data_IF_149002375306
#
_entry.id   IF_149002375306
#
_cell.length_a   1.000
_cell.length_b   1.000
_cell.length_c   1.000
_cell.angle_alpha   90.00
_cell.angle_beta   90.00
_cell.angle_gamma   90.00
#
_symmetry.space_group_name_H-M   'P 1'
#
loop_
_entity.id
_entity.type
_entity.pdbx_description
1 polymer ?
#
# COMPACT_ATOMS: atom_id res chain seq x y z
N UNK A 1 -39.33 50.21 10.26
CA UNK A 1 -38.10 49.39 9.57
C UNK A 1 -37.78 48.59 10.88
N UNK A 2 -37.61 47.21 10.18
CA UNK A 2 -36.18 46.26 10.70
C UNK A 2 -37.35 45.02 11.00
N UNK A 3 -37.71 44.13 10.07
CA UNK A 3 -37.78 42.63 9.99
C UNK A 3 -37.53 42.08 8.73
N UNK A 4 -36.12 41.82 8.31
CA UNK A 4 -35.61 41.07 7.03
C UNK A 4 -33.97 40.01 7.33
N UNK A 5 -33.70 40.50 8.89
CA UNK A 5 -32.61 39.64 9.21
C UNK A 5 -32.94 37.93 9.81
N UNK A 6 -33.96 37.39 9.76
CA UNK A 6 -34.07 35.76 10.70
C UNK A 6 -34.14 35.21 8.32
N UNK A 7 -34.32 35.64 7.23
CA UNK A 7 -34.38 35.32 7.01
C UNK A 7 -32.63 35.16 6.07
N UNK A 8 -31.83 35.64 6.44
CA UNK A 8 -30.63 35.99 5.75
C UNK A 8 -29.72 34.80 6.30
N UNK A 9 -30.57 34.79 8.03
CA UNK A 9 -29.50 34.00 8.85
C UNK A 9 -29.42 32.55 8.66
N UNK A 10 -31.14 32.02 8.09
CA UNK A 10 -31.66 30.78 7.92
C UNK A 10 -31.02 30.66 6.54
N UNK A 11 -30.49 30.99 5.88
CA UNK A 11 -29.56 30.74 4.21
C UNK A 11 -28.34 30.45 4.63
N UNK A 12 -27.92 31.67 5.35
CA UNK A 12 -26.43 31.44 6.08
C UNK A 12 -26.14 29.95 6.77
N UNK A 13 -26.83 29.31 7.97
CA UNK A 13 -26.98 27.92 8.52
C UNK A 13 -26.78 26.92 7.23
N UNK A 14 -28.26 27.17 6.46
CA UNK A 14 -28.25 26.32 5.73
C UNK A 14 -26.88 26.16 4.56
N UNK A 15 -26.52 27.30 3.91
CA UNK A 15 -25.14 27.30 3.11
C UNK A 15 -23.82 26.91 3.82
N UNK A 16 -23.58 26.72 5.37
CA UNK A 16 -22.64 26.03 6.13
C UNK A 16 -22.74 25.29 6.15
N UNK A 17 -23.93 24.35 6.54
CA UNK A 17 -24.90 22.71 6.41
C UNK A 17 -24.23 21.99 5.39
N UNK A 18 -25.08 22.77 3.48
CA UNK A 18 -24.75 22.07 2.87
C UNK A 18 -22.72 21.85 2.38
N UNK A 19 -21.91 23.17 2.80
CA UNK A 19 -20.87 22.88 2.90
C UNK A 19 -19.80 22.32 3.80
N UNK A 20 -20.66 22.07 4.84
CA UNK A 20 -19.75 21.11 5.85
C UNK A 20 -19.89 19.60 4.87
N UNK A 21 -21.23 19.35 4.91
CA UNK A 21 -21.68 17.89 4.15
C UNK A 21 -20.66 18.23 2.66
N UNK A 22 -20.38 18.77 2.14
CA UNK A 22 -19.30 18.36 1.22
C UNK A 22 -18.14 18.31 1.29
N UNK A 23 -17.82 19.35 2.52
CA UNK A 23 -16.63 18.63 3.19
C UNK A 23 -16.50 17.54 3.56
N UNK A 24 -17.67 16.92 4.52
CA UNK A 24 -17.65 15.76 5.10
C UNK A 24 -17.63 14.75 4.09
N UNK A 25 -18.71 14.94 2.82
CA UNK A 25 -18.29 13.87 1.64
C UNK A 25 -16.76 14.03 0.72
N UNK A 26 -15.53 14.57 1.06
CA UNK A 26 -14.66 14.49 0.45
C UNK A 26 -13.83 13.45 1.74
N UNK A 27 -14.22 13.72 2.94
CA UNK A 27 -13.65 12.71 4.13
C UNK A 27 -14.09 11.32 3.77
N UNK A 28 -13.49 10.66 3.50
CA UNK A 28 -13.59 9.58 3.33
C UNK A 28 -15.13 8.95 3.07
N UNK A 29 -15.38 8.56 1.91
CA UNK A 29 -16.47 7.30 1.41
C UNK A 29 -15.81 5.89 2.46
N UNK A 30 -16.41 5.20 3.06
CA UNK A 30 -15.76 4.06 4.08
C UNK A 30 -15.80 3.51 2.53
N UNK A 31 -14.71 2.90 2.00
CA UNK A 31 -14.87 2.25 0.98
C UNK A 31 -15.52 0.67 0.70
N UNK A 32 -16.44 0.27 0.58
CA UNK A 32 -16.76 -1.06 0.93
C UNK A 32 -15.22 -2.23 0.00
N UNK A 33 -15.60 -2.71 1.77
CA UNK A 33 -14.06 -3.32 1.87
C UNK A 33 -14.83 -4.80 1.81
N UNK A 34 -14.59 -5.28 0.27
CA UNK A 34 -14.43 -6.62 0.21
C UNK A 34 -13.74 -7.38 1.45
N UNK A 35 -14.33 -8.11 2.04
CA UNK A 35 -14.10 -9.33 2.98
C UNK A 35 -13.13 -9.70 2.45
N UNK A 36 -12.14 -9.74 1.63
CA UNK A 36 -11.43 -10.91 1.36
C UNK A 36 -10.82 -11.42 2.67
N UNK A 37 -10.76 -13.15 2.77
CA UNK A 37 -9.97 -13.73 3.32
C UNK A 37 -8.34 -13.72 3.07
N UNK A 38 -7.33 -13.00 3.52
CA UNK A 38 -6.10 -13.18 3.11
C UNK A 38 -5.54 -14.34 3.56
N UNK A 39 -5.38 -14.57 2.38
CA UNK A 39 -4.36 -16.16 2.58
C UNK A 39 -2.74 -15.88 2.37
N UNK A 40 -2.23 -14.37 1.84
CA UNK A 40 -0.63 -13.78 1.61
C UNK A 40 -0.08 -15.24 2.96
N UNK A 41 1.20 -16.04 2.46
CA UNK A 41 1.37 -16.76 3.40
C UNK A 41 3.04 -16.11 3.86
N UNK A 42 3.62 -15.59 2.76
CA UNK A 42 4.98 -15.03 2.96
C UNK A 42 4.41 -13.13 3.13
N UNK A 43 5.47 -12.94 4.43
CA UNK A 43 5.90 -11.39 5.22
C UNK A 43 7.04 -10.85 4.76
N UNK A 44 7.40 -9.35 4.97
CA UNK A 44 8.99 -9.13 4.52
C UNK A 44 8.75 -8.02 3.61
N UNK A 45 10.02 -8.05 3.35
CA UNK A 45 10.78 -6.91 2.43
C UNK A 45 11.58 -7.22 1.05
N UNK A 46 11.48 -6.70 0.08
CA UNK A 46 11.99 -7.58 -0.97
C UNK A 46 12.33 -6.53 -1.93
N UNK A 47 13.35 -6.37 -2.59
CA UNK A 47 13.92 -5.60 -3.41
C UNK A 47 14.01 -6.16 -5.10
N UNK A 48 12.93 -5.35 -5.95
CA UNK A 48 12.89 -5.76 -6.94
C UNK A 48 13.90 -5.35 -8.58
N UNK A 49 14.52 -5.81 -8.68
CA UNK A 49 15.16 -5.13 -10.16
C UNK A 49 14.68 -4.88 -11.24
N UNK A 50 13.58 -4.92 -10.98
CA UNK A 50 12.15 -4.81 -12.82
C UNK A 50 11.00 -4.39 -11.72
N UNK A 51 9.86 -3.27 -12.65
CA UNK A 51 9.04 -3.72 -12.11
C UNK A 51 8.27 -4.45 -11.82
N UNK A 52 7.43 -5.13 -10.90
CA UNK A 52 6.49 -5.99 -11.13
C UNK A 52 5.50 -6.30 -11.97
N UNK A 53 5.61 -7.76 -12.97
CA UNK A 53 4.33 -7.75 -14.04
C UNK A 53 3.12 -7.29 -13.54
N UNK A 54 2.13 -7.07 -14.26
CA UNK A 54 0.68 -6.93 -14.15
C UNK A 54 -0.30 -8.18 -13.39
N UNK A 55 0.39 -9.31 -13.93
CA UNK A 55 -0.15 -10.47 -13.37
C UNK A 55 0.30 -10.97 -12.14
N UNK A 56 1.38 -10.49 -11.85
CA UNK A 56 2.33 -10.77 -10.39
C UNK A 56 1.32 -9.75 -9.51
N UNK A 57 0.81 -8.33 -9.84
CA UNK A 57 0.23 -7.61 -9.07
C UNK A 57 -0.97 -7.99 -8.76
N UNK A 58 -1.61 -8.46 -9.53
CA UNK A 58 -3.02 -8.94 -9.66
C UNK A 58 -3.20 -10.19 -9.05
N UNK A 59 -2.11 -11.57 -8.83
CA UNK A 59 -2.01 -12.39 -8.07
C UNK A 59 -2.13 -11.72 -7.21
N UNK A 60 -1.13 -11.37 -6.44
CA UNK A 60 -0.95 -10.61 -5.05
C UNK A 60 -2.31 -9.79 -4.25
N UNK A 61 -3.18 -8.63 -5.23
CA UNK A 61 -4.09 -8.54 -4.87
C UNK A 61 -5.27 -9.58 -4.43
N UNK A 62 -5.42 -10.73 -5.27
CA UNK A 62 -6.18 -11.52 -4.80
C UNK A 62 -5.89 -12.08 -3.86
N UNK A 63 -4.50 -12.57 -3.22
CA UNK A 63 -4.34 -13.35 -1.80
C UNK A 63 -4.11 -12.80 -0.52
N UNK A 64 -4.05 -11.36 -0.88
CA UNK A 64 -3.36 -9.90 -0.06
C UNK A 64 -5.11 -9.55 0.59
N UNK A 65 -4.94 -8.87 1.96
CA UNK A 65 -5.72 -8.15 2.63
C UNK A 65 -6.24 -6.63 1.34
N UNK A 66 -5.32 -6.71 0.56
CA UNK A 66 -5.33 -5.26 0.08
C UNK A 66 -4.14 -5.18 -0.39
N UNK A 67 -4.00 -4.38 -1.85
CA UNK A 67 -2.66 -3.79 -2.62
C UNK A 67 -2.99 -2.48 -1.80
N UNK A 68 -1.62 -1.38 -1.42
CA UNK A 68 -1.33 -0.26 -1.81
C UNK A 68 -0.48 -0.09 -2.67
N UNK A 69 -0.69 0.68 -3.11
CA UNK A 69 0.32 1.23 -4.59
C UNK A 69 1.42 2.73 -4.11
N UNK A 70 2.72 2.60 -4.11
CA UNK A 70 3.49 4.07 -4.11
C UNK A 70 3.85 4.13 -5.91
N UNK A 71 3.33 5.26 -6.19
CA UNK A 71 4.17 5.32 -7.45
C UNK A 71 4.33 6.75 -8.21
N UNK A 72 5.62 6.92 -8.74
CA UNK A 72 5.63 8.74 -9.91
C UNK A 72 4.27 8.65 -11.09
N UNK A 73 3.67 7.35 -11.17
CA UNK A 73 2.80 7.29 -12.14
C UNK A 73 1.15 7.88 -11.80
N UNK A 74 0.71 8.31 -12.53
CA UNK A 74 -0.56 8.50 -12.43
C UNK A 74 -1.36 7.68 -12.17
N UNK A 75 -2.15 7.54 -11.12
CA UNK A 75 -3.42 6.74 -10.99
C UNK A 75 -3.93 6.47 -11.93
N UNK A 76 -4.23 6.95 -13.26
CA UNK A 76 -5.93 6.27 -14.53
C UNK A 76 -4.37 5.58 -15.19
N UNK A 77 -3.30 6.15 -15.39
CA UNK A 77 -2.50 5.55 -16.15
C UNK A 77 -1.91 4.28 -15.40
N UNK A 78 -1.57 4.35 -14.21
CA UNK A 78 -1.49 2.99 -13.31
C UNK A 78 -1.88 2.08 -13.80
N UNK A 79 -3.57 2.58 -13.30
CA UNK A 79 -4.51 1.51 -13.67
C UNK A 79 -4.88 0.88 -15.03
N UNK A 80 -4.36 1.73 -16.06
CA UNK A 80 -4.42 1.08 -17.37
C UNK A 80 -3.26 0.31 -17.73
N UNK A 81 -1.79 0.52 -17.48
CA UNK A 81 -0.82 -0.37 -17.48
C UNK A 81 -0.91 -1.90 -16.77
N UNK A 82 -1.57 -1.75 -15.69
CA UNK A 82 -1.61 -2.80 -14.94
C UNK A 82 -2.79 -3.71 -14.90
N UNK A 83 -4.41 -3.38 -15.65
CA UNK A 83 -5.62 -3.52 -15.89
C UNK A 83 -5.86 -3.81 -14.20
N UNK A 84 -5.85 -2.98 -13.14
CA UNK A 84 -5.96 -3.12 -11.67
C UNK A 84 -6.53 -2.01 -11.00
N UNK A 85 -6.87 -2.29 -10.31
CA UNK A 85 -6.95 -1.27 -9.59
C UNK A 85 -6.85 -1.44 -7.78
N UNK A 86 -6.23 -0.74 -7.72
CA UNK A 86 -5.73 -1.25 -6.34
C UNK A 86 -6.20 -0.65 -4.86
N UNK A 87 -6.21 -1.39 -3.70
CA UNK A 87 -7.16 -0.46 -2.56
C UNK A 87 -6.69 0.80 -2.03
N UNK A 88 -5.26 0.67 -2.16
CA UNK A 88 -4.74 2.53 -1.85
C UNK A 88 -3.83 2.71 -3.20
N UNK A 89 -4.01 4.08 -3.63
CA UNK A 89 -3.02 4.69 -4.36
C UNK A 89 -2.63 6.16 -3.40
N UNK A 90 -0.75 6.03 -4.04
CA UNK A 90 -0.71 7.08 -3.45
C UNK A 90 0.36 7.21 -4.69
N UNK A 91 0.35 8.91 -5.16
CA UNK A 91 0.69 9.37 -6.19
C UNK A 91 2.18 10.37 -5.65
N UNK A 92 3.60 9.44 -5.75
CA UNK A 92 4.43 11.08 -5.71
C UNK A 92 4.41 12.00 -6.60
N UNK A 93 4.23 13.08 -6.05
CA UNK A 93 4.06 14.48 -7.12
C UNK A 93 4.26 15.64 -5.98
N UNK A 94 4.64 16.73 -6.31
CA UNK A 94 4.42 17.83 -5.86
C UNK A 94 3.38 18.78 -6.26
N UNK A 95 2.33 18.39 -7.38
CA UNK A 95 1.46 18.72 -7.17
C UNK A 95 -0.11 18.65 -6.53
N UNK A 96 -0.69 19.90 -5.83
CA UNK A 96 -1.83 19.55 -5.00
C UNK A 96 -2.85 19.06 -5.46
N UNK A 97 -2.96 17.51 -5.75
CA UNK A 97 -4.44 16.47 -5.80
C UNK A 97 -4.55 16.06 -4.88
N UNK A 98 -5.35 15.13 -5.18
CA UNK A 98 -6.00 13.65 -4.92
C UNK A 98 -5.12 12.97 -4.98
N UNK A 99 -5.12 12.52 -3.62
CA UNK A 99 -3.86 11.15 -3.48
C UNK A 99 -2.60 11.27 -3.57
N UNK A 100 -2.25 12.50 -4.14
CA UNK A 100 -1.35 13.01 -4.34
C UNK A 100 -0.04 13.48 -2.88
N UNK A 101 1.31 12.64 -2.84
CA UNK A 101 1.95 13.07 -1.68
C UNK A 101 3.14 13.75 -2.14
N UNK A 102 3.51 14.70 -1.78
CA UNK A 102 4.80 15.62 -1.77
C UNK A 102 6.21 15.14 -1.60
N UNK A 103 6.84 14.17 -2.05
CA UNK A 103 8.16 13.45 -2.35
C UNK A 103 8.55 14.34 -0.47
N UNK A 104 8.81 15.59 -0.47
CA UNK A 104 9.74 16.09 0.69
C UNK A 104 9.14 15.52 2.08
N UNK A 105 7.78 15.40 2.14
CA UNK A 105 6.96 14.90 2.57
C UNK A 105 6.92 13.38 3.35
N UNK A 106 7.65 12.81 3.78
CA UNK A 106 8.57 11.49 3.94
C UNK A 106 7.52 10.55 5.18
N UNK A 107 7.19 11.71 6.12
CA UNK A 107 6.59 11.72 7.03
C UNK A 107 4.97 11.03 7.03
N UNK A 108 4.43 11.97 6.00
CA UNK A 108 2.80 12.01 5.51
C UNK A 108 3.00 10.61 4.90
N UNK A 109 3.71 10.16 3.95
CA UNK A 109 4.03 9.17 2.93
C UNK A 109 3.65 7.82 4.10
N UNK A 110 4.81 7.96 5.00
CA UNK A 110 4.95 6.83 6.37
C UNK A 110 3.39 6.43 6.63
N UNK A 111 2.89 7.74 7.18
CA UNK A 111 1.25 7.92 8.29
C UNK A 111 0.36 6.88 7.09
N UNK A 112 0.19 7.56 5.85
CA UNK A 112 -0.65 6.76 5.11
C UNK A 112 -0.63 5.29 5.05
N UNK A 113 0.94 4.90 4.49
CA UNK A 113 0.89 3.16 4.35
C UNK A 113 0.20 2.72 5.78
N UNK A 114 1.03 2.82 6.94
CA UNK A 114 1.10 2.30 8.12
C UNK A 114 -0.55 2.38 8.47
N UNK A 115 -1.20 3.28 8.45
CA UNK A 115 -2.50 3.47 8.33
C UNK A 115 -3.51 2.63 7.56
N UNK A 116 -2.94 2.02 6.30
CA UNK A 116 -3.34 0.94 5.35
C UNK A 116 -3.52 0.18 6.10
N UNK A 117 -1.82 -0.59 6.12
CA UNK A 117 -1.49 -1.87 6.85
C UNK A 117 -2.55 -2.26 8.38
N UNK A 118 -2.76 -0.85 9.02
CA UNK A 118 -3.74 -1.04 10.32
C UNK A 118 -4.87 -1.26 10.25
N UNK A 119 -5.39 -0.55 9.42
CA UNK A 119 -6.97 -0.72 8.70
C UNK A 119 -6.74 -2.25 8.02
N UNK A 120 -6.29 -2.27 7.42
CA UNK A 120 -6.41 -3.87 6.53
C UNK A 120 -5.65 -5.61 7.29
N UNK A 121 -5.65 -4.96 8.99
CA UNK A 121 -5.71 -5.99 9.91
C UNK A 121 -4.34 -7.06 9.67
N UNK A 122 -3.31 -6.32 8.85
CA UNK A 122 -2.00 -7.36 8.03
C UNK A 122 -2.44 -8.26 6.47
N UNK A 123 -1.41 -9.03 6.62
CA UNK A 123 -1.30 -9.28 5.10
C UNK A 123 -1.63 -8.72 3.75
N UNK A 124 -1.15 -7.56 4.53
CA UNK A 124 -1.81 -6.84 3.08
C UNK A 124 0.01 -6.88 2.20
N UNK A 125 0.16 -5.83 1.21
CA UNK A 125 0.72 -5.42 0.25
C UNK A 125 1.01 -4.50 -0.25
N UNK A 126 2.11 -3.77 0.07
CA UNK A 126 2.98 -2.52 -0.34
C UNK A 126 3.65 -2.94 -1.62
N UNK A 127 3.03 -2.02 -3.30
CA UNK A 127 4.31 -2.63 -3.66
C UNK A 127 4.88 -0.42 -4.10
N UNK A 128 6.15 -0.84 -3.88
CA UNK A 128 6.55 0.67 -3.74
C UNK A 128 7.60 1.08 -5.20
N UNK A 129 6.90 2.29 -6.04
CA UNK A 129 8.03 2.36 -7.30
C UNK A 129 8.31 4.04 -6.76
N UNK A 130 9.40 4.44 -7.26
CA UNK A 130 10.18 5.47 -7.43
C UNK A 130 10.48 6.12 -5.86
N UNK A 131 11.22 5.26 -5.62
CA UNK A 131 12.12 5.77 -4.69
C UNK A 131 13.21 6.73 -4.82
N UNK A 132 14.02 6.59 -5.98
CA UNK A 132 14.73 7.62 -6.78
C UNK A 132 13.97 9.41 -6.79
N UNK A 133 13.22 9.33 -6.69
CA UNK A 133 12.64 10.27 -6.70
C UNK A 133 12.15 10.99 -5.39
N UNK A 134 12.68 10.14 -4.24
CA UNK A 134 12.09 10.49 -3.07
C UNK A 134 13.63 11.16 -2.61
N UNK A 135 15.10 10.07 -3.04
CA UNK A 135 16.39 10.51 -3.08
C UNK A 135 16.45 12.19 -3.98
N UNK A 136 15.27 12.31 -4.86
CA UNK A 136 15.74 13.64 -5.54
C UNK A 136 15.63 14.36 -4.75
N UNK A 137 14.61 14.42 -4.01
CA UNK A 137 14.33 15.67 -3.33
C UNK A 137 14.52 15.63 -1.75
N UNK A 138 15.38 14.39 -1.41
CA UNK A 138 15.87 14.43 0.37
C UNK A 138 16.85 13.77 -0.12
N UNK A 139 17.92 14.02 1.52
CA UNK A 139 19.21 12.99 1.26
C UNK A 139 18.79 11.43 1.29
N UNK A 140 19.67 10.74 1.07
CA UNK A 140 19.62 9.38 0.97
C UNK A 140 19.52 9.10 2.78
N UNK A 141 20.50 9.42 3.42
CA UNK A 141 19.96 8.80 4.74
C UNK A 141 18.65 9.20 5.02
N UNK A 142 18.24 10.13 4.91
CA UNK A 142 16.65 10.33 5.49
C UNK A 142 15.88 9.28 4.63
N UNK A 143 15.55 9.34 3.06
CA UNK A 143 15.18 7.97 2.55
C UNK A 143 14.98 6.79 3.22
N UNK A 144 16.44 6.12 3.30
CA UNK A 144 17.02 5.26 3.80
C UNK A 144 16.53 5.02 4.93
N UNK A 145 16.33 6.11 5.82
CA UNK A 145 15.55 5.34 7.52
C UNK A 145 14.31 5.22 7.00
N UNK A 146 13.60 6.12 6.42
CA UNK A 146 11.88 6.03 5.80
C UNK A 146 11.56 4.64 5.63
N UNK A 147 12.72 3.92 4.29
CA UNK A 147 12.41 3.12 4.40
C UNK A 147 12.44 1.53 4.70
N UNK A 148 13.93 1.81 5.54
CA UNK A 148 14.02 0.98 6.73
C UNK A 148 12.47 1.04 7.97
N UNK A 149 12.43 2.13 8.03
CA UNK A 149 11.11 2.03 9.17
C UNK A 149 10.18 1.49 8.86
N UNK A 150 9.87 1.76 7.18
CA UNK A 150 8.49 1.43 6.30
C UNK A 150 8.76 -0.11 6.48
N UNK A 151 9.94 -1.17 6.16
CA UNK A 151 9.79 -2.37 6.41
C UNK A 151 9.73 -3.02 7.43
N UNK A 152 9.95 -2.15 9.07
CA UNK A 152 9.98 -2.69 10.20
C UNK A 152 8.24 -2.70 10.54
N UNK A 153 7.45 -1.64 10.25
CA UNK A 153 5.98 -2.05 10.36
C UNK A 153 5.52 -2.50 9.39
N UNK A 154 5.68 -2.81 8.00
CA UNK A 154 5.80 -3.87 6.66
C UNK A 154 5.53 -5.47 7.81
N UNK A 155 6.53 -5.69 8.25
CA UNK A 155 7.31 -7.21 8.39
C UNK A 155 6.28 -6.73 10.23
N UNK A 156 6.36 -5.95 10.88
CA UNK A 156 5.41 -6.41 12.33
C UNK A 156 3.60 -6.49 12.44
N UNK A 157 3.51 -6.19 10.92
CA UNK A 157 1.99 -6.16 10.62
C UNK A 157 2.10 -7.43 9.89
N UNK A 158 2.61 -8.57 9.72
CA UNK A 158 2.61 -9.80 8.89
C UNK A 158 2.57 -9.50 7.06
N UNK A 159 2.78 -7.82 6.78
CA UNK A 159 2.55 -7.86 5.49
C UNK A 159 3.64 -7.81 4.61
N UNK A 160 3.47 -7.57 2.97
CA UNK A 160 4.63 -7.73 1.75
C UNK A 160 4.83 -6.22 1.48
N UNK A 161 6.33 -6.20 1.49
CA UNK A 161 6.48 -4.97 0.46
C UNK A 161 7.40 -5.18 -0.61
N UNK A 162 7.20 -4.73 -1.43
CA UNK A 162 7.68 -4.83 -2.68
C UNK A 162 8.18 -3.45 -3.16
N UNK A 163 9.70 -4.00 -3.17
CA UNK A 163 10.32 -1.91 -3.73
C UNK A 163 10.74 -2.19 -4.67
N UNK A 164 10.27 -2.03 -5.47
CA UNK A 164 10.88 -1.72 -6.91
C UNK A 164 11.68 -0.36 -6.76
N UNK A 165 13.00 -1.07 -7.35
CA UNK A 165 13.80 0.30 -7.38
C UNK A 165 15.56 -0.34 -8.16
N UNK A 166 15.33 0.72 -9.55
CA UNK A 166 16.80 0.26 -10.40
C UNK A 166 17.90 0.94 -9.59
N UNK A 167 18.62 -0.42 -9.21
CA UNK A 167 19.84 0.06 -8.21
C UNK A 167 20.98 0.65 -8.64
N UNK A 168 20.92 1.21 -10.26
CA UNK A 168 21.87 1.54 -11.15
C UNK A 168 21.72 3.20 -10.79
N UNK A 169 20.93 3.64 -10.05
CA UNK A 169 20.51 4.98 -9.94
C UNK A 169 21.73 5.28 -8.35
N UNK A 170 21.81 4.49 -7.72
CA UNK A 170 22.87 4.57 -6.64
C UNK A 170 24.39 4.08 -6.61
N UNK A 171 25.02 5.13 -6.08
CA UNK A 171 26.19 4.54 -5.76
C UNK A 171 26.51 3.19 -4.88
N UNK A 172 27.50 2.75 -4.95
CA UNK A 172 27.73 1.61 -4.56
C UNK A 172 27.62 1.44 -2.96
N UNK A 173 27.97 2.65 -2.41
CA UNK A 173 27.71 2.30 -0.56
C UNK A 173 26.25 2.67 -0.37
N UNK A 174 25.80 3.07 -1.18
CA UNK A 174 24.32 3.90 -0.69
C UNK A 174 23.51 1.96 -1.55
N UNK A 175 24.13 1.44 -2.35
CA UNK A 175 23.08 0.63 -2.84
C UNK A 175 23.09 -0.32 -1.75
N UNK A 176 24.64 -0.95 -1.52
CA UNK A 176 25.08 -1.81 -0.24
C UNK A 176 24.26 -1.82 0.54
N UNK A 177 24.00 -0.35 1.12
CA UNK A 177 23.18 0.05 2.74
C UNK A 177 22.15 -0.43 2.62
N UNK A 178 21.19 -0.03 1.24
CA UNK A 178 19.46 -0.76 1.13
C UNK A 178 19.84 -2.52 1.00
N UNK A 179 20.57 -3.07 -0.16
CA UNK A 179 20.50 -4.41 0.06
C UNK A 179 20.93 -5.35 0.97
N UNK A 180 21.00 -4.56 2.12
CA UNK A 180 21.85 -5.37 3.62
C UNK A 180 20.11 -5.38 4.34
N UNK A 181 19.53 -4.22 3.99
CA UNK A 181 18.10 -4.28 4.58
C UNK A 181 16.87 -5.08 4.06
N UNK A 182 17.34 -4.86 2.85
CA UNK A 182 16.01 -5.48 1.51
C UNK A 182 16.70 -7.11 0.66
N UNK A 183 16.06 -7.30 1.33
CA UNK A 183 16.55 -9.18 0.29
C UNK A 183 16.00 -9.31 -1.16
N UNK A 184 17.35 -8.90 -1.83
CA UNK A 184 16.79 -8.93 -3.10
C UNK A 184 16.13 -9.82 -3.84
N UNK A 185 15.00 -9.96 -4.60
CA UNK A 185 14.32 -11.39 -4.73
C UNK A 185 14.01 -10.60 -6.68
N UNK A 186 14.11 -12.15 -7.60
CA UNK A 186 13.30 -12.04 -8.84
C UNK A 186 12.08 -12.45 -8.26
N UNK A 187 11.22 -11.41 -9.27
CA UNK A 187 9.76 -11.81 -9.31
C UNK A 187 8.88 -13.64 -9.09
N UNK A 188 9.73 -14.36 -10.17
CA UNK A 188 9.63 -15.43 -10.23
C UNK A 188 9.88 -16.23 -9.37
N UNK A 189 10.88 -15.75 -8.67
CA UNK A 189 11.32 -17.08 -7.13
C UNK A 189 10.12 -15.94 -5.85
N UNK A 190 9.91 -15.20 -5.61
CA UNK A 190 9.24 -14.60 -4.62
C UNK A 190 7.44 -15.63 -4.93
N UNK A 191 7.16 -15.47 -5.98
CA UNK A 191 5.90 -15.80 -6.69
C UNK A 191 6.37 -17.60 -6.66
N UNK A 192 7.14 -18.05 -6.17
CA UNK A 192 7.51 -19.48 -5.99
C UNK A 192 7.23 -20.02 -4.89
N UNK A 193 8.09 -18.92 -3.87
CA UNK A 193 7.43 -18.90 -2.60
C UNK A 193 6.68 -19.30 -2.36
N UNK A 194 5.54 -17.75 -2.26
CA UNK A 194 4.69 -17.51 -2.26
C UNK A 194 3.45 -18.89 -2.63
N UNK A 195 3.44 -19.42 -3.82
CA UNK A 195 2.58 -20.89 -4.41
C UNK A 195 2.94 -22.39 -3.68
N UNK A 196 4.45 -22.34 -3.30
CA UNK A 196 4.55 -22.99 -2.49
C UNK A 196 3.94 -23.16 -1.10
N UNK A 197 4.05 -22.18 -0.21
CA UNK A 197 3.84 -22.22 1.21
C UNK A 197 1.98 -22.15 1.12
N UNK A 198 1.73 -21.33 -0.08
CA UNK A 198 -0.05 -21.52 -0.13
C UNK A 198 -0.30 -23.06 -0.44
N UNK A 199 0.51 -23.74 -1.21
CA UNK A 199 -0.57 -25.34 -1.55
C UNK A 199 0.22 -26.10 0.36
N UNK A 200 1.18 -25.74 0.61
CA UNK A 200 1.85 -26.92 2.16
C UNK A 200 0.53 -26.24 3.12
N UNK A 201 0.27 -25.24 3.52
CA UNK A 201 -1.28 -24.75 4.26
C UNK A 201 -2.35 -25.41 4.07
N UNK A 202 -2.59 -25.59 2.85
CA UNK A 202 -3.91 -26.10 2.30
C UNK A 202 -4.19 -27.58 2.79
N UNK A 203 -2.38 -28.42 2.48
CA UNK A 203 -2.36 -29.86 2.60
C UNK A 203 -2.20 -29.94 4.33
N UNK A 204 -1.95 -29.14 5.16
CA UNK A 204 -1.63 -29.33 6.48
C UNK A 204 -3.12 -29.04 7.17
N UNK A 205 -3.99 -27.80 6.41
CA UNK A 205 -5.46 -27.92 6.73
C UNK A 205 -6.26 -29.13 6.21
N UNK A 206 -5.96 -29.99 5.62
CA UNK A 206 -6.88 -30.58 5.48
C UNK A 206 -6.72 -32.15 5.88
N UNK A 207 -5.73 -31.86 6.38
CA UNK A 207 -4.87 -33.39 7.33
C UNK A 207 -5.54 -33.13 8.78
N UNK A 208 -5.21 -31.92 9.14
CA UNK A 208 -6.14 -31.57 10.62
C UNK A 208 -7.43 -31.85 10.62
N UNK A 209 -7.91 -31.19 9.25
CA UNK A 209 -10.02 -30.99 9.09
C UNK A 209 -9.91 -32.98 9.25
N UNK A 210 -9.23 -33.73 8.54
CA UNK A 210 -10.02 -35.34 8.45
C UNK A 210 -9.31 -36.06 10.07
N UNK A 211 -8.35 -35.14 10.23
CA UNK A 211 -8.13 -35.98 12.09
C UNK A 211 -9.17 -35.61 12.44
N UNK A 212 -10.04 -34.69 12.57
CA UNK A 212 -10.55 -34.15 13.58
C UNK A 212 -12.13 -35.40 13.55
N UNK A 213 -12.29 -35.24 12.31
CA UNK A 213 -14.07 -36.15 12.60
C UNK A 213 -13.65 -37.75 12.43
N UNK A 214 -12.56 -38.13 12.39
CA UNK A 214 -12.00 -39.75 12.96
C UNK A 214 -12.16 -39.51 14.31
N UNK A 215 -12.04 -38.65 15.64
CA UNK A 215 -12.02 -37.96 16.83
C UNK A 215 -13.58 -38.33 17.29
N UNK A 216 -14.58 -37.91 16.31
CA UNK A 216 -15.77 -37.69 16.79
C UNK A 216 -16.76 -39.26 16.03
N UNK A 217 -16.20 -39.67 15.53
CA UNK A 217 -17.11 -41.23 15.28
C UNK A 217 -16.64 -42.41 16.37
#
# INVERSE_FOLDING_TARGET
>A
MGVFYPLSYLLLVSSVGVYLRALSSQEARPRQRHEKTPTLPVTGAYAFKKPASPKTLAFLSEISSGLLVVSRMRKEFWMEKYHLEPDEFIWLSRVEEKDAVDPTKLHVLQDKIIRFLKENGGKAVVYFEGAEYLILYNDFPSVAKFLFSLKDHVTFNESLLILYFPLNVLDRVQESMLLREFEEKEEEELLREISQKIVARAVEGETHASASWDIRS
#
